data_IF_953420393951
#
_entry.id   IF_953420393951
#
_cell.length_a   1.000
_cell.length_b   1.000
_cell.length_c   1.000
_cell.angle_alpha   90.00
_cell.angle_beta   90.00
_cell.angle_gamma   90.00
#
_symmetry.space_group_name_H-M   'P 1'
#
loop_
_entity.id
_entity.type
_entity.pdbx_description
1 polymer ?
#
# COMPACT_ATOMS: atom_id res chain seq x y z
N UNK A 1 20.80 -24.23 -3.59
CA UNK A 1 19.91 -24.30 -2.61
C UNK A 1 19.02 -23.28 -2.14
N UNK A 2 18.11 -23.14 -2.11
CA UNK A 2 17.28 -21.72 -1.58
C UNK A 2 17.63 -21.26 -0.70
N UNK A 3 17.59 -20.25 0.01
CA UNK A 3 18.26 -20.19 2.02
C UNK A 3 16.76 -19.89 2.23
N UNK A 4 16.93 -20.99 3.30
CA UNK A 4 15.58 -20.93 4.31
C UNK A 4 15.63 -19.61 5.28
N UNK A 5 14.99 -18.95 5.44
CA UNK A 5 15.06 -17.81 5.98
C UNK A 5 14.79 -18.57 7.29
N UNK A 6 15.49 -18.53 8.53
CA UNK A 6 15.06 -19.37 9.73
C UNK A 6 13.45 -18.50 10.14
N UNK A 7 13.09 -19.45 11.10
CA UNK A 7 11.23 -19.11 11.12
C UNK A 7 11.87 -17.69 12.29
N UNK A 8 12.34 -17.99 13.47
CA UNK A 8 13.16 -16.75 14.37
C UNK A 8 12.93 -14.77 13.75
N UNK A 9 13.83 -15.31 12.97
CA UNK A 9 14.02 -14.09 11.97
C UNK A 9 13.14 -13.80 11.07
N UNK A 10 12.61 -14.86 10.74
CA UNK A 10 11.38 -14.45 9.72
C UNK A 10 10.40 -13.48 10.46
N UNK A 11 9.82 -14.48 11.52
CA UNK A 11 8.57 -13.48 12.48
C UNK A 11 9.27 -12.29 12.89
N UNK A 12 10.51 -11.90 12.81
CA UNK A 12 10.83 -10.62 13.38
C UNK A 12 10.68 -9.76 12.08
N UNK A 13 11.43 -10.22 11.24
CA UNK A 13 11.01 -9.31 10.18
C UNK A 13 9.47 -8.80 10.09
N UNK A 14 8.94 -9.50 9.91
CA UNK A 14 7.35 -9.02 9.42
C UNK A 14 6.17 -8.74 10.81
N UNK A 15 7.32 -8.51 11.93
CA UNK A 15 6.34 -8.41 12.97
C UNK A 15 5.87 -6.76 13.08
N UNK A 16 6.01 -6.36 12.18
CA UNK A 16 5.39 -4.93 12.11
C UNK A 16 3.82 -4.78 10.73
N UNK A 17 4.09 -5.90 10.30
CA UNK A 17 3.16 -6.20 9.41
C UNK A 17 1.85 -6.36 9.71
N UNK A 18 0.57 -6.37 9.18
CA UNK A 18 -0.53 -6.55 9.89
C UNK A 18 -1.02 -7.81 9.83
N UNK A 19 -1.77 -8.56 10.71
CA UNK A 19 -1.81 -9.76 11.14
C UNK A 19 -2.04 -10.82 9.74
N UNK A 20 -2.61 -10.36 8.85
CA UNK A 20 -3.20 -10.92 7.47
C UNK A 20 -2.33 -10.87 7.20
N UNK A 21 -1.12 -9.97 6.43
CA UNK A 21 -0.41 -10.00 5.81
C UNK A 21 1.05 -10.77 5.82
N UNK A 22 0.99 -11.13 7.55
CA UNK A 22 1.92 -12.27 8.41
C UNK A 22 1.96 -13.42 8.11
N UNK A 23 0.11 -14.17 8.09
CA UNK A 23 -0.03 -15.21 7.93
C UNK A 23 0.27 -15.61 6.69
N UNK A 24 -0.08 -14.34 5.39
CA UNK A 24 -0.38 -15.05 3.86
C UNK A 24 1.44 -15.01 3.41
N UNK A 25 2.26 -14.28 4.23
CA UNK A 25 3.72 -14.86 4.17
C UNK A 25 4.53 -15.62 4.52
N UNK A 26 3.76 -16.49 6.00
CA UNK A 26 4.24 -17.56 6.65
C UNK A 26 3.78 -18.69 5.70
N UNK A 27 2.31 -18.59 5.04
CA UNK A 27 2.15 -19.66 4.18
C UNK A 27 2.82 -19.83 3.17
N UNK A 28 3.12 -18.89 2.46
CA UNK A 28 3.89 -18.74 1.18
C UNK A 28 5.04 -19.25 0.55
N UNK A 29 5.69 -20.17 -0.10
CA UNK A 29 7.28 -20.24 -0.76
C UNK A 29 7.62 -19.13 -0.77
N UNK A 30 8.68 -18.44 -0.44
CA UNK A 30 9.37 -17.25 -0.72
C UNK A 30 10.48 -17.50 -1.55
N UNK A 31 10.22 -17.48 -2.64
CA UNK A 31 10.90 -17.07 -4.05
C UNK A 31 11.26 -15.57 -4.15
N UNK A 32 12.72 -15.66 -4.81
CA UNK A 32 13.02 -14.46 -5.23
C UNK A 32 11.84 -13.89 -6.03
N UNK A 33 11.31 -14.50 -7.37
CA UNK A 33 10.69 -13.73 -8.43
C UNK A 33 9.04 -13.41 -7.84
N UNK A 34 8.84 -13.87 -6.62
CA UNK A 34 7.47 -13.56 -5.78
C UNK A 34 7.59 -12.20 -5.06
N UNK A 35 8.69 -12.38 -4.43
CA UNK A 35 9.12 -11.35 -3.77
C UNK A 35 9.29 -9.57 -4.50
N UNK A 36 9.86 -9.63 -5.65
CA UNK A 36 10.15 -9.03 -6.85
C UNK A 36 8.77 -8.65 -7.47
N UNK A 37 8.41 -9.54 -7.75
CA UNK A 37 6.62 -8.83 -8.07
C UNK A 37 5.79 -8.67 -7.26
N UNK A 38 5.58 -9.13 -5.46
CA UNK A 38 4.81 -7.96 -4.80
C UNK A 38 5.54 -6.99 -4.31
N UNK A 39 7.05 -6.72 -4.58
CA UNK A 39 7.68 -5.00 -4.37
C UNK A 39 7.10 -4.47 -5.69
N UNK A 40 6.91 -5.03 -6.83
CA UNK A 40 6.51 -4.13 -8.01
C UNK A 40 5.06 -3.32 -7.54
N UNK A 41 4.40 -4.82 -7.55
CA UNK A 41 2.93 -4.64 -7.47
C UNK A 41 2.92 -3.11 -6.29
N UNK A 42 2.93 -3.47 -5.28
CA UNK A 42 3.23 -2.65 -3.68
C UNK A 42 3.51 -1.10 -4.30
N UNK A 43 4.92 -1.09 -5.18
CA UNK A 43 4.90 0.17 -5.84
C UNK A 43 4.01 0.70 -6.52
N UNK A 44 3.07 -0.03 -7.47
CA UNK A 44 2.13 0.35 -8.45
C UNK A 44 0.99 0.97 -6.99
N UNK A 45 0.72 0.43 -6.73
CA UNK A 45 -0.65 0.77 -5.68
C UNK A 45 -0.07 2.08 -5.13
N UNK A 46 1.11 2.28 -4.43
CA UNK A 46 1.56 3.68 -4.13
C UNK A 46 1.52 4.65 -5.27
N UNK A 47 1.85 4.41 -6.08
CA UNK A 47 1.74 5.63 -7.42
C UNK A 47 0.76 5.99 -7.31
N UNK A 48 -0.68 4.92 -7.78
CA UNK A 48 -1.60 5.35 -8.12
C UNK A 48 -2.40 6.07 -6.94
N UNK A 49 -2.32 5.76 -5.48
CA UNK A 49 -2.17 6.78 -4.62
C UNK A 49 -2.12 8.09 -4.84
N UNK A 50 -0.88 8.26 -5.00
CA UNK A 50 -0.48 9.47 -5.41
C UNK A 50 -1.00 10.04 -7.11
N UNK A 51 -0.87 9.85 -7.81
CA UNK A 51 -1.76 9.88 -8.91
C UNK A 51 -3.21 10.14 -9.07
N UNK A 52 -3.97 9.70 -7.83
CA UNK A 52 -5.23 9.51 -7.57
C UNK A 52 -6.10 10.87 -6.78
N UNK A 53 -4.78 10.39 -5.93
CA UNK A 53 -4.94 11.13 -4.68
C UNK A 53 -4.52 13.17 -4.79
N UNK A 54 -3.73 13.00 -5.39
CA UNK A 54 -3.21 14.34 -5.59
C UNK A 54 -4.04 15.39 -6.47
N UNK A 55 -4.29 15.19 -7.84
CA UNK A 55 -5.05 15.53 -8.93
C UNK A 55 -6.46 15.97 -7.91
N UNK A 56 -7.04 15.00 -7.44
CA UNK A 56 -8.47 15.36 -6.44
C UNK A 56 -8.24 15.75 -5.52
N UNK A 57 -6.92 16.13 -4.66
CA UNK A 57 -7.15 17.04 -3.37
C UNK A 57 -7.46 18.30 -3.96
N UNK A 58 -6.30 18.41 -4.74
CA UNK A 58 -6.10 19.55 -5.58
C UNK A 58 -7.39 20.25 -6.23
N UNK A 59 -8.12 19.57 -7.01
CA UNK A 59 -9.27 19.46 -7.42
C UNK A 59 -10.29 20.48 -6.36
N UNK A 60 -10.07 19.39 -5.04
CA UNK A 60 -11.28 19.88 -3.64
C UNK A 60 -10.57 20.99 -3.05
N UNK A 61 -9.21 21.65 -3.42
CA UNK A 61 -8.71 22.48 -2.87
C UNK A 61 -9.00 23.50 -3.47
N UNK A 62 -9.50 24.09 -5.27
CA UNK A 62 -9.29 24.79 -5.56
C UNK A 62 -11.14 25.25 -5.90
N UNK A 63 -11.23 24.26 -5.58
CA UNK A 63 -13.22 24.18 -5.50
C UNK A 63 -13.65 25.18 -4.66
N UNK A 64 -13.05 24.52 -3.24
CA UNK A 64 -13.03 25.18 -2.09
C UNK A 64 -12.51 26.87 -1.89
N UNK A 65 -11.03 27.14 -2.50
CA UNK A 65 -11.53 27.90 -2.71
C UNK A 65 -12.02 29.36 -3.20
N UNK A 66 -12.21 28.63 -4.64
CA UNK A 66 -13.14 29.84 -5.52
C UNK A 66 -14.63 29.70 -5.11
N UNK A 67 -15.37 28.99 -4.81
CA UNK A 67 -16.40 28.37 -4.98
C UNK A 67 -17.36 28.83 -3.04
N UNK A 68 -16.39 28.31 -2.16
CA UNK A 68 -16.34 28.07 -0.95
C UNK A 68 -17.67 26.85 -0.59
N UNK A 69 -17.97 26.07 0.36
CA UNK A 69 -18.53 25.16 0.83
C UNK A 69 -20.14 25.56 -0.19
N UNK A 70 -19.72 24.97 -1.49
CA UNK A 70 -20.93 24.74 -2.22
C UNK A 70 -21.37 22.91 -2.43
N UNK A 71 -22.72 23.28 -2.93
CA UNK A 71 -22.97 21.82 -3.75
C UNK A 71 -22.29 21.04 -4.46
N UNK A 72 -21.50 21.79 -5.39
CA UNK A 72 -20.20 21.53 -6.05
C UNK A 72 -19.03 20.63 -5.49
N UNK A 73 -18.86 21.73 -4.62
CA UNK A 73 -17.85 21.13 -3.59
C UNK A 73 -17.51 20.70 -2.45
N UNK A 74 -19.27 20.56 -1.96
CA UNK A 74 -19.49 19.00 -1.10
C UNK A 74 -19.60 17.34 -2.03
N UNK A 75 -20.00 17.71 -3.48
CA UNK A 75 -20.05 16.43 -4.27
C UNK A 75 -18.40 15.87 -4.55
N UNK A 76 -17.45 16.89 -4.77
CA UNK A 76 -16.05 16.54 -5.13
C UNK A 76 -15.60 16.05 -3.86
N UNK A 77 -15.83 16.42 -2.41
CA UNK A 77 -15.63 16.12 -1.18
C UNK A 77 -16.26 14.34 -1.48
N UNK A 78 -17.51 14.23 -1.19
CA UNK A 78 -18.11 12.53 -1.03
C UNK A 78 -17.65 12.04 -2.27
N UNK A 79 -17.97 12.35 -3.04
CA UNK A 79 -16.70 11.05 -4.40
C UNK A 79 -15.33 10.69 -4.01
N UNK A 80 -14.32 11.53 -3.17
CA UNK A 80 -13.32 11.57 -2.70
C UNK A 80 -13.04 11.19 -1.99
N UNK A 81 -14.51 11.06 -0.33
CA UNK A 81 -13.95 10.30 0.46
C UNK A 81 -14.50 8.32 0.08
N UNK A 82 -15.66 8.30 -0.87
CA UNK A 82 -16.09 7.37 -1.23
C UNK A 82 -15.05 6.39 -2.03
N UNK A 83 -14.63 6.95 -2.88
CA UNK A 83 -12.77 6.33 -3.39
C UNK A 83 -11.98 6.16 -2.44
N UNK A 84 -11.58 6.88 -1.49
CA UNK A 84 -10.68 7.05 -0.78
C UNK A 84 -10.73 5.76 0.37
N UNK A 85 -12.18 6.08 0.81
CA UNK A 85 -12.91 4.32 1.66
C UNK A 85 -12.69 3.28 0.84
N UNK A 86 -13.19 2.81 -0.54
CA UNK A 86 -13.26 1.69 -1.57
C UNK A 86 -11.69 1.56 -1.57
N UNK A 87 -10.32 2.61 -1.86
CA UNK A 87 -9.34 2.49 -2.39
C UNK A 87 -8.50 1.55 -0.82
N UNK A 88 -8.80 2.29 0.13
CA UNK A 88 -8.23 1.65 1.46
C UNK A 88 -8.11 0.46 1.60
N UNK A 89 -9.84 0.05 1.58
CA UNK A 89 -10.50 -1.36 2.04
C UNK A 89 -9.98 -2.28 0.94
N UNK A 90 -9.67 -1.89 -0.32
CA UNK A 90 -9.35 -3.24 -1.43
C UNK A 90 -7.48 -3.40 -1.10
N UNK A 91 -7.11 -2.11 -1.15
CA UNK A 91 -5.32 -2.43 -1.75
C UNK A 91 -4.59 -1.71 -0.37
N UNK A 92 -4.95 -1.18 0.33
CA UNK A 92 -4.33 -0.56 1.80
C UNK A 92 -4.01 0.23 1.81
N UNK A 93 -3.41 1.02 2.57
CA UNK A 93 -2.92 2.45 2.33
C UNK A 93 -1.97 2.71 2.28
N UNK A 94 -1.31 3.88 1.47
CA UNK A 94 -0.14 4.40 0.96
C UNK A 94 1.32 3.83 1.79
N UNK A 95 0.93 3.63 3.36
CA UNK A 95 1.63 3.44 4.36
C UNK A 95 2.09 2.05 4.97
N UNK A 96 0.50 1.56 4.71
CA UNK A 96 0.86 -0.25 4.84
C UNK A 96 1.80 -1.00 3.40
N UNK A 97 1.50 -0.08 2.46
CA UNK A 97 2.25 -0.44 0.88
C UNK A 97 3.87 -0.69 1.66
N UNK A 98 3.82 1.10 2.19
CA UNK A 98 5.18 1.14 2.10
C UNK A 98 5.92 0.02 3.04
N UNK A 99 5.18 0.14 4.04
CA UNK A 99 5.96 -1.13 5.44
C UNK A 99 5.62 -2.79 4.40
N UNK A 100 5.09 -2.66 3.63
CA UNK A 100 5.37 -4.48 2.86
C UNK A 100 6.14 -4.29 1.98
N UNK A 101 6.53 -3.00 1.35
CA UNK A 101 7.62 -3.16 0.55
C UNK A 101 9.02 -3.64 1.51
N UNK A 102 8.98 -2.22 2.00
CA UNK A 102 10.07 -2.68 3.23
C UNK A 102 10.75 -3.89 3.42
N UNK A 103 9.39 -4.64 4.06
CA UNK A 103 9.73 -6.20 4.41
C UNK A 103 10.32 -7.11 3.32
N UNK A 104 9.29 -6.89 2.16
CA UNK A 104 9.48 -7.97 0.59
C UNK A 104 11.33 -7.52 0.33
N UNK A 105 11.70 -6.16 0.26
CA UNK A 105 12.86 -5.93 -0.15
C UNK A 105 14.19 -6.60 1.03
N UNK A 106 13.72 -6.66 2.06
CA UNK A 106 14.55 -7.32 3.33
C UNK A 106 14.66 -8.67 3.46
N UNK A 107 13.24 -8.93 2.97
CA UNK A 107 13.19 -10.89 2.85
C UNK A 107 14.13 -11.20 1.76
N UNK A 108 13.95 -10.31 0.55
CA UNK A 108 15.02 -10.10 -1.02
C UNK A 108 16.55 -10.65 -0.67
N UNK A 109 16.93 -9.08 0.20
CA UNK A 109 18.10 -9.48 0.58
C UNK A 109 18.37 -10.36 1.15
N UNK A 110 17.96 -10.91 1.86
CA UNK A 110 18.60 -12.38 2.50
C UNK A 110 18.94 -13.54 2.10
N UNK A 111 17.62 -13.78 1.08
CA UNK A 111 17.39 -14.60 -0.04
C UNK A 111 18.40 -14.79 -1.09
N UNK A 112 19.35 -13.55 -1.55
CA UNK A 112 20.15 -13.26 -2.17
C UNK A 112 21.24 -13.80 -1.64
#
# INVERSE_FOLDING_TARGET
>A
MPKKIKPAELEEIIKNLSSKDRKKIQEQELSVEWLEENIERTNRLMKRDFWVGLPWFLAYSISLWKVGMNNITVTIFVIGVVYFVYTTFTTGTYGNNQRRKKVYEELLKKLK
#
